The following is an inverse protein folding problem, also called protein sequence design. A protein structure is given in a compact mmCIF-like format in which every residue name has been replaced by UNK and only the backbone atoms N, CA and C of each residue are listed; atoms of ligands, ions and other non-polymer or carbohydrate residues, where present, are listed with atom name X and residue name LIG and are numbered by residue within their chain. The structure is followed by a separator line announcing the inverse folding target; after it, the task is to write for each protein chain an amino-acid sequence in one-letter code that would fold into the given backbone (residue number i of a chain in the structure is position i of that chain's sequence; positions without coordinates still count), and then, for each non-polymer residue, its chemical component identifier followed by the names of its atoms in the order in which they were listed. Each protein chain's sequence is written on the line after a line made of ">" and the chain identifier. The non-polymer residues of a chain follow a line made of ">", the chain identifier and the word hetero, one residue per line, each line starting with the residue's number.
data_IF_280872317926
#
_entry.id   IF_280872317926
#
_cell.length_a   1.000
_cell.length_b   1.000
_cell.length_c   1.000
_cell.angle_alpha   90.00
_cell.angle_beta   90.00
_cell.angle_gamma   90.00
#
_symmetry.space_group_name_H-M   'P 1'
#
loop_
_entity.id
_entity.type
_entity.pdbx_description
1 polymer ?
#
# COMPACT_ATOMS: atom_id res chain seq x y z
N UNK A 1 -10.44 -22.70 -10.37
CA UNK A 1 -12.10 -22.12 -10.57
C UNK A 1 -11.82 -20.41 -10.63
N UNK A 2 -12.59 -19.74 -10.93
CA UNK A 2 -12.97 -18.66 -11.38
C UNK A 2 -12.42 -17.70 -9.97
N UNK A 3 -11.72 -16.87 -10.11
CA UNK A 3 -12.03 -15.80 -8.64
C UNK A 3 -13.07 -16.01 -8.36
N UNK A 4 -13.23 -15.40 -6.81
CA UNK A 4 -14.41 -15.26 -6.19
C UNK A 4 -14.61 -14.17 -5.11
N UNK A 5 -14.76 -12.86 -5.70
CA UNK A 5 -14.78 -11.96 -5.06
C UNK A 5 -15.95 -11.85 -3.87
N UNK A 6 -15.70 -11.34 -3.08
CA UNK A 6 -16.44 -11.07 -1.56
C UNK A 6 -15.93 -9.53 -0.28
N UNK A 7 -17.28 -9.12 -0.28
CA UNK A 7 -17.25 -7.70 0.32
C UNK A 7 -17.33 -8.23 1.81
N UNK A 8 -16.14 -7.94 2.60
CA UNK A 8 -16.42 -7.84 3.84
C UNK A 8 -16.21 -6.50 4.79
N UNK A 9 -15.80 -5.86 3.85
CA UNK A 9 -16.23 -4.48 4.87
C UNK A 9 -16.79 -3.04 4.56
N UNK A 10 -17.52 -2.64 4.73
CA UNK A 10 -17.86 -1.26 3.81
C UNK A 10 -17.13 -0.07 4.42
N UNK A 11 -17.51 1.31 3.95
CA UNK A 11 -17.48 2.89 3.99
C UNK A 11 -16.58 3.51 4.70
N UNK A 12 -15.00 2.97 3.74
CA UNK A 12 -13.85 3.63 3.60
C UNK A 12 -14.32 4.80 2.76
N UNK A 13 -13.57 6.24 3.58
CA UNK A 13 -13.29 6.92 2.17
C UNK A 13 -12.18 6.45 1.28
N UNK A 14 -11.11 6.44 1.57
CA UNK A 14 -9.71 5.37 1.16
C UNK A 14 -9.34 4.45 1.17
N UNK A 15 -10.01 3.61 1.80
CA UNK A 15 -9.10 1.94 2.23
C UNK A 15 -7.41 2.21 1.73
N UNK A 16 -6.47 1.57 2.27
CA UNK A 16 -5.19 2.08 1.69
C UNK A 16 -4.31 1.09 2.70
N UNK A 17 -3.04 0.75 2.09
CA UNK A 17 -2.20 0.01 2.67
C UNK A 17 -2.31 -1.05 3.29
N UNK A 18 -3.11 -2.59 3.02
CA UNK A 18 -3.23 -3.64 3.33
C UNK A 18 -2.40 -3.99 4.07
N UNK A 19 -1.94 -4.39 4.88
CA UNK A 19 -0.78 -5.35 5.95
C UNK A 19 -1.68 -6.82 6.46
N UNK A 20 -1.13 -7.75 5.75
CA UNK A 20 -1.22 -8.86 6.93
C UNK A 20 -0.36 -9.80 7.85
N UNK A 21 -0.87 -9.65 9.07
CA UNK A 21 -0.28 -10.26 10.10
C UNK A 21 -0.34 -11.57 10.52
N UNK A 22 0.85 -12.86 10.01
CA UNK A 22 0.42 -13.99 9.57
C UNK A 22 0.12 -14.29 11.17
N UNK A 23 0.91 -14.34 12.31
CA UNK A 23 0.91 -14.26 13.73
C UNK A 23 -0.03 -14.27 14.54
N UNK A 24 -0.98 -13.15 14.24
CA UNK A 24 -2.60 -12.69 14.73
C UNK A 24 -3.85 -13.26 13.77
N UNK A 25 -3.48 -13.76 12.74
CA UNK A 25 -4.54 -13.57 11.40
C UNK A 25 -5.36 -12.75 11.26
N UNK A 26 -5.04 -11.13 11.39
CA UNK A 26 -5.29 -10.14 11.54
C UNK A 26 -5.00 -9.26 10.22
N UNK A 27 -5.95 -8.64 9.20
CA UNK A 27 -5.42 -8.04 8.07
C UNK A 27 -5.74 -5.89 8.75
N UNK A 28 -4.49 -5.50 8.94
CA UNK A 28 -4.84 -4.48 9.10
C UNK A 28 -4.57 -3.12 7.72
N UNK A 29 -5.08 -1.88 8.12
CA UNK A 29 -5.46 -1.26 6.77
C UNK A 29 -5.44 -0.08 7.37
N UNK A 30 -5.66 1.26 6.68
CA UNK A 30 -6.08 2.45 6.69
C UNK A 30 -7.13 2.91 5.89
N UNK A 31 -7.99 3.81 6.67
CA UNK A 31 -8.24 5.14 6.18
C UNK A 31 -7.87 6.47 5.98
N UNK A 32 -7.30 6.64 4.62
CA UNK A 32 -6.49 7.63 4.48
C UNK A 32 -6.82 8.90 4.82
N UNK A 33 -7.94 9.56 3.99
CA UNK A 33 -8.39 10.75 4.26
C UNK A 33 -9.59 10.62 5.63
N UNK A 34 -10.07 9.29 5.79
CA UNK A 34 -10.60 9.45 6.87
C UNK A 34 -9.81 9.16 8.33
N UNK A 35 -8.59 9.06 8.30
CA UNK A 35 -7.69 9.53 9.24
C UNK A 35 -8.10 8.47 10.25
N UNK A 36 -8.04 7.10 9.98
CA UNK A 36 -8.03 6.20 10.98
C UNK A 36 -7.23 4.87 10.35
N UNK A 37 -6.60 4.02 11.66
CA UNK A 37 -5.96 3.08 11.60
C UNK A 37 -7.10 1.68 11.71
N UNK A 38 -7.24 0.26 10.77
CA UNK A 38 -8.23 -0.66 10.68
C UNK A 38 -7.38 -1.85 11.38
N UNK A 39 -8.57 -2.68 12.35
CA UNK A 39 -7.63 -4.11 12.55
C UNK A 39 -9.09 -4.62 11.64
N UNK A 40 -9.24 -5.89 10.93
CA UNK A 40 -10.23 -6.69 10.70
C UNK A 40 -9.73 -7.96 11.04
N UNK A 41 -10.34 -8.99 11.63
CA UNK A 41 -10.54 -10.18 12.00
C UNK A 41 -11.47 -11.05 11.40
N UNK A 42 -10.69 -11.79 9.98
CA UNK A 42 -12.20 -12.87 9.14
C UNK A 42 -12.59 -13.82 9.91
N UNK A 43 -11.86 -14.35 11.03
CA UNK A 43 -12.44 -15.15 11.84
C UNK A 43 -13.84 -15.05 12.63
N UNK A 44 -13.85 -14.23 13.50
CA UNK A 44 -14.70 -13.26 14.41
C UNK A 44 -15.61 -12.42 13.23
N UNK A 45 -15.10 -12.07 12.39
CA UNK A 45 -15.81 -10.79 11.69
C UNK A 45 -15.43 -9.02 12.17
N UNK A 46 -15.15 -9.66 13.09
CA UNK A 46 -14.77 -8.46 14.13
C UNK A 46 -13.85 -7.23 13.43
N UNK A 47 -14.27 -6.00 12.93
CA UNK A 47 -13.24 -4.56 12.84
C UNK A 47 -13.46 -3.85 13.76
N UNK A 48 -12.23 -3.48 14.45
CA UNK A 48 -11.84 -2.79 15.16
C UNK A 48 -10.99 -0.99 14.48
N UNK A 49 -11.13 -0.19 15.10
CA UNK A 49 -10.81 1.46 14.39
C UNK A 49 -10.12 2.08 15.48
N UNK A 50 -8.83 2.79 15.36
CA UNK A 50 -8.49 4.00 16.43
C UNK A 50 -8.37 5.39 15.07
N UNK A 51 -8.82 6.50 15.52
CA UNK A 51 -8.77 7.84 14.87
C UNK A 51 -7.25 8.43 15.71
N UNK A 52 -6.80 8.26 14.11
CA UNK A 52 -5.40 9.52 14.43
C UNK A 52 -5.54 11.22 14.17
N UNK A 53 -4.44 11.63 15.18
CA UNK A 53 -4.12 12.90 15.13
C UNK A 53 -4.10 13.98 13.81
N UNK A 54 -3.61 13.34 12.87
CA UNK A 54 -3.37 14.22 12.06
C UNK A 54 -4.34 14.24 10.18
N UNK A 55 -4.01 14.96 9.45
CA UNK A 55 -4.85 15.31 8.23
C UNK A 55 -5.46 13.61 7.40
N UNK A 56 -4.20 12.94 7.55
CA UNK A 56 -3.80 11.65 6.51
C UNK A 56 -3.34 11.07 7.59
N UNK A 57 -3.40 9.47 7.47
CA UNK A 57 -2.54 8.77 7.57
C UNK A 57 -2.27 7.70 5.90
N UNK A 58 -1.12 7.56 6.27
CA UNK A 58 -0.47 6.95 4.54
C UNK A 58 -0.18 5.68 4.58
N UNK A 59 0.19 4.75 5.74
CA UNK A 59 0.23 3.61 6.06
C UNK A 59 0.34 3.14 7.53
N UNK A 60 0.30 1.96 7.61
CA UNK A 60 0.63 1.48 9.02
C UNK A 60 1.64 -0.18 8.48
N UNK A 61 2.42 -0.76 9.81
CA UNK A 61 3.42 -1.40 9.69
C UNK A 61 3.77 -1.62 10.57
N UNK A 62 3.78 -2.68 11.51
CA UNK A 62 3.92 -3.73 13.14
C UNK A 62 5.97 -3.28 12.74
N UNK A 63 6.19 -3.58 14.15
CA UNK A 63 7.64 -3.14 14.47
C UNK A 63 7.87 -4.88 14.63
N UNK A 64 8.88 -5.30 14.07
CA UNK A 64 9.47 -6.43 14.39
C UNK A 64 10.01 -6.92 15.99
N UNK A 65 9.53 -7.55 16.85
CA UNK A 65 9.87 -8.28 18.35
C UNK A 65 8.84 -7.33 19.20
N UNK A 66 8.15 -6.08 18.53
CA UNK A 66 7.67 -5.31 19.48
C UNK A 66 5.87 -5.50 19.13
N UNK A 67 4.96 -6.52 20.39
CA UNK A 67 3.70 -6.50 20.41
C UNK A 67 3.35 -4.69 20.68
N UNK A 68 2.23 -4.31 19.50
CA UNK A 68 1.52 -3.31 19.96
C UNK A 68 2.10 -2.19 19.23
N UNK A 69 3.74 -2.60 18.79
CA UNK A 69 3.88 -1.21 18.07
C UNK A 69 3.79 -1.10 16.92
N UNK A 70 3.30 -0.14 15.98
CA UNK A 70 3.30 0.41 14.70
C UNK A 70 4.09 1.56 14.58
N UNK A 71 4.57 1.10 13.29
CA UNK A 71 5.20 2.92 12.29
C UNK A 71 4.10 3.21 11.52
N UNK A 72 3.61 4.56 11.53
CA UNK A 72 2.77 4.92 10.00
C UNK A 72 2.80 6.36 9.89
N UNK A 73 2.99 6.88 8.46
CA UNK A 73 3.12 7.93 8.34
C UNK A 73 2.03 8.81 8.33
N UNK A 74 2.06 10.01 9.07
CA UNK A 74 0.81 10.98 8.73
C UNK A 74 1.54 12.47 8.78
N UNK A 75 0.35 13.06 7.64
CA UNK A 75 0.94 14.51 6.44
C UNK A 75 2.08 13.90 6.40
N UNK A 76 3.47 14.76 6.96
CA UNK A 76 4.90 14.64 6.68
C UNK A 76 5.73 13.84 7.02
N UNK A 77 4.51 12.91 8.77
CA UNK A 77 6.00 12.80 9.57
C UNK A 77 5.56 11.12 9.63
N UNK A 78 6.77 10.49 10.40
CA UNK A 78 6.90 9.06 10.34
C UNK A 78 6.74 9.35 12.13
N UNK A 79 5.79 8.57 12.56
CA UNK A 79 5.47 8.03 13.47
C UNK A 79 5.58 7.42 14.35
N UNK A 80 6.21 6.66 15.50
CA UNK A 80 5.56 5.39 16.26
C UNK A 80 4.92 5.82 16.95
N UNK A 81 3.94 4.36 17.22
CA UNK A 81 2.62 4.03 17.71
C UNK A 81 2.51 3.25 18.63
N UNK A 82 1.78 3.12 20.17
CA UNK A 82 1.49 2.09 20.50
C UNK A 82 -0.47 1.62 20.68
N UNK A 83 -0.50 0.77 19.97
CA UNK A 83 -1.98 0.28 19.53
C UNK A 83 -2.44 -1.26 20.30
N UNK A 84 -3.33 -1.05 21.05
CA UNK A 84 -3.69 -2.49 21.75
C UNK A 84 -4.76 -3.23 20.25
N UNK A 85 -4.81 -2.41 19.41
CA UNK A 85 -5.49 -3.15 18.05
C UNK A 85 -7.08 -3.39 18.40
N UNK A 86 -7.87 -3.15 19.30
CA UNK A 86 -8.90 -3.25 19.92
C UNK A 86 -9.72 -1.53 20.27
N UNK A 87 -8.98 -1.08 21.16
CA UNK A 87 -9.27 0.34 21.47
C UNK A 87 -9.33 1.15 20.57
N UNK A 88 -10.23 1.97 20.67
CA UNK A 88 -10.57 3.26 19.56
C UNK A 88 -9.80 4.36 19.84
N UNK A 89 -8.83 4.58 20.72
CA UNK A 89 -7.46 5.76 21.26
C UNK A 89 -6.50 4.77 21.08
N UNK A 90 -5.90 5.29 20.25
CA UNK A 90 -3.81 5.42 20.18
C UNK A 90 -3.27 5.51 21.78
N UNK A 91 -2.32 4.59 22.25
CA UNK A 91 -2.16 4.59 23.45
C UNK A 91 -0.51 5.88 23.28
N UNK A 92 0.21 5.68 22.88
CA UNK A 92 1.60 6.59 22.83
C UNK A 92 1.49 6.52 21.41
N UNK A 93 2.42 8.16 21.33
CA UNK A 93 2.85 8.83 19.94
C UNK A 93 3.84 9.26 20.35
N UNK A 94 4.96 9.11 19.06
CA UNK A 94 6.47 9.89 19.18
C UNK A 94 6.79 9.85 17.51
N UNK A 95 7.08 10.98 17.69
CA UNK A 95 7.35 11.94 16.37
C UNK A 95 9.19 10.77 16.21
N UNK A 96 9.40 10.73 14.79
CA UNK A 96 10.85 9.88 14.57
C UNK A 96 11.29 11.08 13.78
N UNK A 97 10.64 11.09 12.52
CA UNK A 97 11.22 12.05 11.39
C UNK A 97 10.07 12.63 10.63
N UNK A 98 10.18 13.83 10.09
CA UNK A 98 9.86 14.47 8.79
C UNK A 98 10.43 15.03 7.79
N UNK A 99 9.49 14.61 6.66
CA UNK A 99 10.26 15.42 5.91
C UNK A 99 10.27 16.88 5.82
N UNK A 100 11.26 17.93 5.79
CA UNK A 100 11.08 19.15 5.99
C UNK A 100 10.19 19.90 4.62
N UNK A 101 9.79 19.71 3.62
CA UNK A 101 8.92 20.02 2.66
C UNK A 101 7.72 20.29 3.23
N UNK A 102 6.90 21.30 3.55
CA UNK A 102 5.13 21.17 4.12
C UNK A 102 4.80 20.67 3.29
N UNK A 103 5.03 21.03 1.71
CA UNK A 103 4.27 20.64 0.80
C UNK A 103 3.76 19.54 0.12
N UNK A 104 4.34 18.26 0.93
CA UNK A 104 4.52 17.02 1.06
C UNK A 104 3.63 16.18 2.08
N UNK A 105 3.20 14.93 1.69
CA UNK A 105 2.88 13.97 2.20
C UNK A 105 2.87 12.68 2.04
N UNK A 106 3.28 11.58 3.03
CA UNK A 106 3.24 10.34 2.74
C UNK A 106 2.37 10.01 1.93
N UNK A 107 2.51 8.61 1.25
CA UNK A 107 1.33 7.89 0.60
C UNK A 107 1.91 6.44 0.93
N UNK A 108 2.15 5.54 -0.03
CA UNK A 108 2.26 4.49 0.38
C UNK A 108 3.85 4.04 0.89
N UNK A 109 3.84 2.60 1.55
CA UNK A 109 4.97 2.53 2.68
C UNK A 109 4.63 1.17 2.94
N UNK A 110 6.10 0.20 2.97
CA UNK A 110 6.03 -1.00 2.75
C UNK A 110 7.66 -1.14 3.25
N UNK A 111 7.73 -2.70 4.58
CA UNK A 111 9.08 -2.66 4.95
C UNK A 111 9.68 -4.07 4.21
N UNK A 112 10.56 -3.53 3.40
CA UNK A 112 11.63 -4.44 2.55
C UNK A 112 11.70 -5.98 3.09
N UNK A 113 12.36 -6.78 2.93
CA UNK A 113 12.57 -8.08 3.61
C UNK A 113 13.86 -8.17 4.38
N UNK A 114 14.68 -7.13 4.79
CA UNK A 114 15.87 -6.54 5.68
C UNK A 114 14.83 -6.39 6.92
N UNK A 115 13.60 -5.47 6.57
CA UNK A 115 13.03 -4.45 7.59
C UNK A 115 13.45 -3.36 7.70
N UNK A 116 13.93 -2.71 6.59
CA UNK A 116 14.15 -1.42 6.29
C UNK A 116 12.87 -0.69 5.62
N UNK A 117 12.18 0.52 6.24
CA UNK A 117 11.00 0.98 6.18
C UNK A 117 11.33 1.36 4.44
N UNK A 118 10.47 1.36 3.23
CA UNK A 118 10.57 2.52 2.42
C UNK A 118 9.30 2.89 2.20
N UNK A 119 9.11 4.14 1.77
CA UNK A 119 8.20 4.94 2.04
C UNK A 119 8.21 6.54 0.69
N UNK A 120 7.39 6.57 -0.31
CA UNK A 120 7.27 8.10 -0.13
C UNK A 120 6.45 9.19 -0.67
N UNK A 121 6.66 10.13 -0.86
CA UNK A 121 5.86 11.39 -0.74
C UNK A 121 4.83 11.70 -2.26
N UNK A 122 4.20 12.78 -2.09
CA UNK A 122 3.50 13.13 -3.01
C UNK A 122 3.12 14.55 -2.80
N UNK A 123 2.56 15.18 -3.66
CA UNK A 123 2.26 16.75 -3.18
C UNK A 123 1.25 16.64 -2.38
N UNK A 124 1.00 17.74 -1.04
CA UNK A 124 -0.36 18.20 -0.56
C UNK A 124 -1.68 18.44 -2.03
N UNK A 125 -2.80 17.49 -1.90
CA UNK A 125 -3.72 17.76 -2.27
C UNK A 125 -4.67 18.47 -2.41
N UNK A 126 -4.69 19.74 -3.69
CA UNK A 126 -5.45 20.58 -3.27
C UNK A 126 -6.66 20.71 -3.31
N UNK A 127 -7.84 22.37 -2.86
CA UNK A 127 -9.07 21.78 -2.15
C UNK A 127 -9.85 21.25 -3.47
N UNK A 128 -9.65 21.81 -5.00
CA UNK A 128 -10.20 20.74 -6.20
C UNK A 128 -9.75 19.74 -6.21
N UNK A 129 -8.88 18.60 -5.73
CA UNK A 129 -8.69 17.26 -6.20
C UNK A 129 -7.44 17.03 -6.73
N UNK A 130 -6.50 18.01 -6.82
CA UNK A 130 -5.81 18.01 -7.74
C UNK A 130 -4.63 17.44 -7.00
N UNK A 131 -3.44 16.79 -7.48
CA UNK A 131 -1.90 16.49 -6.85
C UNK A 131 -0.95 17.59 -7.98
N UNK A 132 -0.35 18.62 -7.45
CA UNK A 132 0.58 19.07 -8.23
C UNK A 132 1.62 18.19 -8.41
N UNK A 133 2.25 17.76 -10.00
CA UNK A 133 3.33 16.80 -10.27
C UNK A 133 4.56 17.12 -10.05
N UNK A 134 5.12 15.80 -9.79
CA UNK A 134 6.73 15.62 -9.68
C UNK A 134 6.69 16.49 -8.39
N UNK A 135 6.54 16.63 -7.06
CA UNK A 135 7.00 17.70 -5.92
C UNK A 135 7.36 16.23 -5.10
N UNK A 136 7.06 14.94 -4.83
CA UNK A 136 7.10 13.82 -4.40
C UNK A 136 8.75 13.41 -4.48
N UNK A 137 9.24 12.27 -3.51
CA UNK A 137 10.19 12.18 -3.51
C UNK A 137 10.22 10.41 -3.22
N UNK A 138 10.68 9.56 -3.09
CA UNK A 138 11.34 8.15 -2.50
C UNK A 138 12.36 7.95 -1.35
N UNK A 139 11.72 7.60 -0.39
CA UNK A 139 12.80 7.15 0.59
C UNK A 139 13.00 6.10 0.98
N UNK A 140 14.25 5.64 2.00
CA UNK A 140 13.94 4.88 3.20
C UNK A 140 14.34 5.46 4.22
N UNK A 141 14.10 4.83 5.18
CA UNK A 141 14.58 4.60 6.76
C UNK A 141 15.97 4.30 7.13
N UNK A 142 16.83 4.79 7.33
CA UNK A 142 18.17 4.70 7.58
C UNK A 142 18.69 5.40 8.51
N UNK A 143 18.95 4.83 10.11
CA UNK A 143 19.50 5.43 11.37
C UNK A 143 18.86 6.72 11.87
N UNK A 144 17.16 6.21 11.83
CA UNK A 144 16.42 7.80 12.23
C UNK A 144 16.36 8.65 11.04
N UNK A 145 17.09 8.94 10.20
CA UNK A 145 16.53 9.44 8.88
C UNK A 145 16.14 9.45 8.12
N UNK A 146 15.57 9.99 6.76
CA UNK A 146 15.46 9.81 5.80
C UNK A 146 16.27 9.61 4.27
N UNK A 147 16.70 8.69 3.58
CA UNK A 147 17.62 8.90 2.80
C UNK A 147 16.71 8.56 1.08
N UNK A 148 16.96 10.08 0.80
CA UNK A 148 16.21 10.22 -0.64
C UNK A 148 16.86 9.23 -1.70
N UNK A 149 16.17 8.60 -2.39
CA UNK A 149 16.49 7.46 -3.70
C UNK A 149 16.41 8.06 -5.12
N UNK A 150 14.75 8.58 -4.89
CA UNK A 150 14.02 8.97 -6.45
C UNK A 150 13.74 10.34 -5.76
N UNK A 151 13.88 11.60 -6.71
CA UNK A 151 12.88 13.21 -6.63
C UNK A 151 12.18 12.97 -8.09
N UNK A 152 11.44 13.92 -7.69
CA UNK A 152 10.49 14.02 -8.92
C UNK A 152 9.04 13.23 -8.80
N UNK A 153 8.68 12.59 -7.87
CA UNK A 153 7.74 11.95 -8.20
C UNK A 153 6.57 12.55 -8.01
N UNK A 154 5.50 12.17 -8.62
CA UNK A 154 4.27 12.63 -8.73
C UNK A 154 3.21 11.86 -7.44
N UNK A 155 3.25 10.51 -7.54
CA UNK A 155 2.36 9.93 -6.60
C UNK A 155 2.94 9.06 -5.78
N UNK A 156 3.84 8.71 -4.69
CA UNK A 156 4.47 7.65 -4.56
C UNK A 156 3.17 5.93 -4.49
N UNK A 157 3.75 5.31 -4.81
CA UNK A 157 2.76 4.16 -4.42
C UNK A 157 3.35 2.60 -4.63
N UNK A 158 2.69 1.83 -5.06
CA UNK A 158 3.53 0.57 -4.58
C UNK A 158 4.21 -0.14 -4.72
N UNK A 159 4.88 -0.75 -3.87
CA UNK A 159 5.90 -1.12 -3.39
C UNK A 159 6.34 -2.72 -3.25
N UNK A 160 7.10 -3.66 -4.03
CA UNK A 160 7.78 -4.92 -3.67
C UNK A 160 8.77 -5.14 -4.29
N UNK A 161 9.46 -6.24 -3.69
CA UNK A 161 10.77 -7.08 -3.51
C UNK A 161 10.56 -8.32 -4.24
N UNK A 162 11.28 -8.50 -4.83
CA UNK A 162 11.35 -10.12 -5.82
C UNK A 162 12.33 -10.90 -4.74
N UNK A 163 11.72 -12.91 -4.84
CA UNK A 163 12.54 -13.29 -3.44
C UNK A 163 13.79 -13.60 -3.43
N UNK A 164 14.68 -13.30 -4.64
CA UNK A 164 16.12 -13.02 -4.75
C UNK A 164 16.65 -11.88 -4.28
N UNK A 165 16.05 -11.24 -4.12
CA UNK A 165 16.41 -9.69 -3.58
C UNK A 165 17.27 -9.19 -3.98
N UNK A 166 17.17 -8.74 -5.42
CA UNK A 166 17.94 -8.62 -6.29
C UNK A 166 16.83 -6.99 -7.23
N UNK A 167 15.98 -7.19 -7.21
CA UNK A 167 15.08 -6.36 -7.83
C UNK A 167 13.77 -5.71 -6.79
N UNK A 168 13.95 -4.44 -7.05
CA UNK A 168 12.65 -3.47 -6.40
C UNK A 168 11.52 -3.05 -7.23
N UNK A 169 10.50 -3.38 -7.05
CA UNK A 169 9.44 -3.10 -8.24
C UNK A 169 8.43 -1.66 -7.57
N UNK A 170 8.59 -1.00 -7.94
CA UNK A 170 7.61 0.68 -7.70
C UNK A 170 6.72 1.27 -8.50
N UNK A 171 5.64 1.55 -8.06
CA UNK A 171 4.94 2.68 -8.84
C UNK A 171 4.79 4.08 -8.56
N UNK A 172 5.01 5.02 -9.75
CA UNK A 172 4.64 6.09 -9.47
C UNK A 172 3.47 6.48 -10.32
N UNK A 173 2.66 6.59 -9.66
CA UNK A 173 0.92 6.54 -10.08
C UNK A 173 0.75 7.98 -11.56
N UNK A 174 1.53 9.06 -11.58
CA UNK A 174 0.86 9.79 -12.76
C UNK A 174 2.19 9.37 -13.92
N UNK A 175 3.24 8.42 -13.44
CA UNK A 175 3.55 7.86 -14.71
C UNK A 175 2.83 6.08 -15.65
N UNK A 176 1.68 6.14 -15.04
CA UNK A 176 0.81 5.07 -15.40
C UNK A 176 1.98 3.63 -15.88
N UNK A 177 2.97 3.68 -15.21
CA UNK A 177 3.65 2.15 -15.53
C UNK A 177 4.22 1.72 -14.03
N UNK A 178 4.50 0.58 -13.77
CA UNK A 178 4.94 -0.48 -13.29
C UNK A 178 6.75 -0.46 -13.12
N UNK A 179 7.42 0.21 -12.50
CA UNK A 179 9.43 0.15 -12.96
C UNK A 179 9.68 -1.05 -12.32
N UNK A 180 11.10 -1.14 -12.62
CA UNK A 180 11.64 -1.93 -11.80
C UNK A 180 13.43 -1.93 -11.53
N UNK A 181 13.81 -1.93 -10.29
CA UNK A 181 15.12 -1.21 -10.08
C UNK A 181 15.75 -2.23 -10.00
N UNK A 182 17.72 -2.30 -9.84
CA UNK A 182 18.62 -3.16 -9.29
C UNK A 182 18.22 -2.62 -8.20
N UNK A 183 18.11 -4.11 -6.95
CA UNK A 183 18.15 -3.48 -5.71
C UNK A 183 19.61 -3.75 -4.72
N UNK A 184 20.01 -3.34 -3.90
CA UNK A 184 21.10 -4.36 -3.36
C UNK A 184 20.66 -3.40 -1.58
N UNK A 185 20.08 -5.11 -1.71
CA UNK A 185 19.43 -5.25 0.08
C UNK A 185 21.02 -4.84 1.14
N UNK A 186 22.04 -5.02 1.32
CA UNK A 186 23.17 -4.83 1.77
C UNK A 186 23.16 -3.66 1.90
N UNK A 187 23.49 -2.53 1.23
CA UNK A 187 23.50 -0.80 0.92
C UNK A 187 22.23 -0.10 1.38
N UNK A 188 20.68 -0.93 1.04
CA UNK A 188 19.67 -0.64 1.05
C UNK A 188 19.64 0.46 -0.20
N UNK A 189 20.31 0.63 -1.49
CA UNK A 189 20.49 1.25 -2.45
C UNK A 189 19.18 0.89 -3.84
N UNK A 190 18.98 1.66 -4.85
CA UNK A 190 18.35 1.03 -6.32
C UNK A 190 19.19 1.75 -6.76
N UNK A 191 19.10 1.03 -8.22
CA UNK A 191 19.48 1.62 -9.44
C UNK A 191 18.90 1.48 -10.71
N UNK A 192 18.85 1.31 -11.96
CA UNK A 192 19.07 1.18 -13.17
C UNK A 192 17.29 1.50 -13.56
N UNK A 193 16.44 1.99 -13.11
CA UNK A 193 14.96 2.38 -12.91
C UNK A 193 14.64 2.00 -14.67
N UNK A 194 13.43 1.20 -15.04
CA UNK A 194 12.98 0.82 -16.16
C UNK A 194 11.40 0.23 -16.02
N UNK A 195 10.81 0.88 -17.05
CA UNK A 195 9.49 0.28 -16.74
C UNK A 195 9.32 -1.13 -17.46
N UNK A 196 8.53 -2.16 -16.62
CA UNK A 196 8.37 -3.44 -17.00
C UNK A 196 6.92 -3.80 -17.19
N UNK A 197 5.94 -2.47 -17.35
CA UNK A 197 4.93 -2.88 -17.67
C UNK A 197 4.38 -1.35 -17.78
N UNK A 198 3.40 -1.54 -18.68
CA UNK A 198 2.70 0.43 -18.83
C UNK A 198 1.53 -0.04 -19.50
N UNK A 199 0.35 0.51 -18.28
CA UNK A 199 -0.65 0.14 -18.38
C UNK A 199 -1.92 0.79 -19.80
N UNK A 200 -1.28 1.97 -20.36
CA UNK A 200 -1.57 2.29 -21.56
C UNK A 200 -0.93 1.43 -22.81
N UNK A 201 -0.15 0.47 -22.97
CA UNK A 201 0.08 -0.70 -24.18
C UNK A 201 -1.28 -1.52 -24.05
N UNK A 202 -1.53 -1.98 -23.03
CA UNK A 202 -2.63 -3.11 -22.62
C UNK A 202 -3.77 -2.43 -22.79
N UNK A 203 -4.21 -1.24 -22.96
CA UNK A 203 -5.83 -0.23 -23.05
C UNK A 203 -6.59 -0.63 -21.12
N UNK A 204 -5.52 -0.85 -20.47
CA UNK A 204 -5.98 -0.47 -19.05
C UNK A 204 -6.12 0.53 -18.56
N UNK A 205 -7.42 0.77 -17.74
CA UNK A 205 -7.80 2.61 -17.71
C UNK A 205 -7.49 2.95 -16.18
N UNK A 206 -7.59 4.03 -15.83
CA UNK A 206 -7.32 4.41 -14.19
C UNK A 206 -5.58 4.23 -14.18
N UNK A 207 -5.16 4.14 -12.99
CA UNK A 207 -3.95 4.38 -12.57
C UNK A 207 -3.40 3.21 -11.56
N UNK A 208 -1.72 3.08 -12.03
CA UNK A 208 -1.44 1.68 -10.93
C UNK A 208 -1.50 2.78 -9.94
N UNK A 209 -1.94 1.71 -8.52
CA UNK A 209 -1.86 2.19 -7.24
C UNK A 209 -0.68 1.06 -6.25
N UNK A 210 -1.53 0.73 -5.06
CA UNK A 210 -0.85 -0.19 -4.33
C UNK A 210 -0.52 -1.71 -5.22
N UNK A 211 0.56 -2.32 -4.64
CA UNK A 211 0.90 -3.48 -5.16
C UNK A 211 1.03 -4.59 -4.10
N UNK A 212 1.34 -5.67 -5.01
CA UNK A 212 2.04 -6.58 -3.54
C UNK A 212 2.85 -7.91 -4.75
N UNK A 213 2.94 -8.86 -4.50
CA UNK A 213 4.05 -10.07 -5.18
C UNK A 213 3.41 -11.62 -4.41
N UNK A 214 2.87 -12.18 -5.62
CA UNK A 214 2.80 -13.80 -4.79
C UNK A 214 4.37 -14.81 -4.86
N UNK A 215 4.05 -16.07 -4.35
CA UNK A 215 5.21 -16.83 -4.32
C UNK A 215 6.12 -17.19 -5.74
N UNK A 216 5.01 -16.88 -6.63
CA UNK A 216 5.54 -17.49 -8.12
C UNK A 216 6.56 -15.85 -8.42
N UNK A 217 6.65 -15.25 -7.73
CA UNK A 217 7.57 -13.36 -8.36
C UNK A 217 6.40 -13.14 -9.51
N UNK A 218 5.13 -12.96 -9.37
CA UNK A 218 4.37 -12.27 -10.01
C UNK A 218 3.37 -11.09 -9.42
N UNK A 219 3.94 -9.92 -9.96
CA UNK A 219 3.22 -8.71 -9.63
C UNK A 219 1.28 -8.45 -9.30
N UNK A 220 0.71 -8.23 -8.48
CA UNK A 220 -0.57 -8.00 -8.05
C UNK A 220 -0.83 -6.76 -8.11
N UNK A 221 -1.02 -6.10 -9.19
CA UNK A 221 -1.30 -4.48 -8.93
C UNK A 221 -3.06 -4.03 -9.07
N UNK A 222 -3.00 -3.38 -8.45
CA UNK A 222 -4.54 -2.39 -8.13
C UNK A 222 -4.25 -1.18 -9.08
N UNK A 223 -5.39 -0.70 -9.29
CA UNK A 223 -5.51 -0.36 -10.69
C UNK A 223 -7.05 1.08 -10.30
N UNK A 224 -6.82 1.68 -9.50
CA UNK A 224 -7.49 3.22 -9.40
C UNK A 224 -7.80 3.94 -10.60
N UNK A 225 -9.52 3.64 -10.37
CA UNK A 225 -10.64 4.28 -11.34
C UNK A 225 -10.26 3.11 -12.59
N UNK A 226 -10.13 2.31 -12.12
CA UNK A 226 -9.52 0.65 -13.16
C UNK A 226 -10.82 -0.60 -13.01
N UNK A 227 -11.74 -0.51 -11.45
CA UNK A 227 -12.42 -1.29 -11.52
C UNK A 227 -11.36 -3.32 -11.74
N UNK A 228 -10.50 -3.15 -11.21
CA UNK A 228 -9.99 -4.47 -10.93
C UNK A 228 -8.54 -4.06 -10.16
N UNK A 229 -8.00 -5.48 -10.25
CA UNK A 229 -6.02 -5.98 -9.65
C UNK A 229 -5.91 -6.67 -11.27
N UNK A 230 -4.59 -6.50 -11.50
CA UNK A 230 -4.12 -6.74 -12.81
C UNK A 230 -2.97 -7.77 -12.10
N UNK A 231 -2.54 -8.76 -12.66
CA UNK A 231 -1.42 -9.82 -12.31
C UNK A 231 -0.75 -9.89 -13.46
N UNK A 232 0.77 -9.13 -13.48
CA UNK A 232 1.65 -9.06 -14.35
C UNK A 232 2.90 -9.87 -14.05
N UNK A 233 3.76 -10.50 -15.43
CA UNK A 233 5.17 -11.28 -15.38
C UNK A 233 6.07 -10.40 -14.97
N UNK A 234 6.98 -9.77 -14.37
CA UNK A 234 8.03 -8.65 -14.32
C UNK A 234 9.19 -9.39 -15.00
N UNK A 235 9.65 -10.84 -14.66
CA UNK A 235 10.27 -11.27 -15.71
C UNK A 235 10.22 -11.14 -16.92
N UNK A 236 9.08 -10.68 -17.87
CA UNK A 236 9.15 -10.87 -18.94
C UNK A 236 7.91 -9.51 -19.57
N UNK A 237 8.76 -8.22 -19.78
CA UNK A 237 7.98 -6.86 -19.74
C UNK A 237 6.97 -7.19 -20.31
N UNK A 238 6.42 -5.86 -20.14
CA UNK A 238 4.57 -5.98 -21.02
C UNK A 238 4.04 -7.26 -21.16
N UNK A 239 4.28 -8.21 -19.78
CA UNK A 239 3.35 -9.29 -20.09
C UNK A 239 2.53 -9.80 -18.78
N UNK A 240 0.93 -8.95 -19.21
CA UNK A 240 0.11 -8.99 -18.30
C UNK A 240 -0.92 -10.90 -18.48
N UNK A 241 -0.86 -11.36 -17.30
CA UNK A 241 -1.36 -13.15 -16.81
C UNK A 241 -2.92 -13.03 -16.67
N UNK A 242 -3.03 -12.10 -15.86
CA UNK A 242 -4.37 -12.17 -15.45
C UNK A 242 -4.87 -10.99 -15.04
N UNK A 243 -6.53 -10.75 -14.68
CA UNK A 243 -7.01 -10.01 -14.37
C UNK A 243 -8.39 -9.67 -13.55
N UNK A 244 -8.19 -10.01 -11.67
CA UNK A 244 -9.39 -9.93 -11.36
C UNK A 244 -10.60 -8.18 -11.61
N UNK A 245 -11.14 -9.00 -11.89
CA UNK A 245 -12.47 -7.37 -11.85
C UNK A 245 -13.01 -7.24 -10.53
N UNK A 246 -13.26 -6.02 -10.51
CA UNK A 246 -14.08 -6.02 -9.12
C UNK A 246 -14.77 -4.76 -9.43
N UNK A 247 -16.12 -4.95 -8.51
CA UNK A 247 -17.57 -4.07 -8.58
C UNK A 247 -16.96 -2.50 -8.10
N UNK A 248 -15.99 -2.36 -7.54
CA UNK A 248 -15.69 -0.70 -6.71
C UNK A 248 -14.64 -0.39 -8.34
N UNK A 249 -14.83 1.02 -8.38
CA UNK A 249 -14.05 1.69 -9.53
C UNK A 249 -12.98 2.39 -8.80
N UNK A 250 -12.73 2.42 -7.83
CA UNK A 250 -11.51 2.65 -6.82
C UNK A 250 -10.60 1.84 -6.82
N UNK A 251 -10.19 0.85 -7.20
CA UNK A 251 -9.44 -0.23 -6.36
C UNK A 251 -8.05 0.18 -5.94
N UNK A 252 -7.23 -0.02 -4.64
CA UNK A 252 -6.46 1.37 -3.87
C UNK A 252 -5.39 0.22 -4.13
N UNK A 253 -5.25 -0.77 -3.26
CA UNK A 253 -4.15 -1.60 -2.73
C UNK A 253 -4.64 -2.81 -2.39
N UNK A 254 -3.35 -4.09 -2.38
CA UNK A 254 -3.79 -5.41 -2.04
C UNK A 254 -3.05 -5.77 -1.36
N UNK A 255 -2.79 -7.02 -0.61
CA UNK A 255 -2.33 -7.60 0.28
C UNK A 255 -2.63 -9.23 0.03
N UNK A 256 -1.90 -10.38 0.28
CA UNK A 256 -2.34 -11.75 0.69
C UNK A 256 -2.41 -11.59 1.79
N UNK A 257 -3.48 -12.72 2.34
CA UNK A 257 -3.56 -13.29 3.72
C UNK A 257 -4.34 -14.33 3.61
N UNK A 258 -5.26 -14.72 5.14
CA UNK A 258 -5.82 -16.09 5.04
C UNK A 258 -4.54 -16.99 5.69
N UNK A 259 -4.89 -17.85 6.44
CA UNK A 259 -4.03 -19.21 6.72
C UNK A 259 -3.07 -19.79 6.18
N UNK A 260 -3.09 -19.80 4.95
CA UNK A 260 -2.42 -20.10 3.84
C UNK A 260 -1.93 -19.13 2.81
N UNK A 261 -2.19 -17.94 3.34
CA UNK A 261 -1.42 -16.63 2.17
C UNK A 261 -2.23 -16.48 0.58
N UNK A 262 -3.65 -17.61 0.76
CA UNK A 262 -3.91 -17.83 -0.63
C UNK A 262 -5.20 -16.80 -0.50
N UNK A 263 -5.86 -16.00 0.32
CA UNK A 263 -6.95 -14.95 0.37
C UNK A 263 -6.36 -13.85 -0.09
N UNK A 264 -6.57 -12.71 -1.40
CA UNK A 264 -6.31 -11.76 -1.76
C UNK A 264 -6.85 -10.52 -0.65
N UNK A 265 -6.76 -9.98 -0.23
CA UNK A 265 -7.21 -8.57 0.01
C UNK A 265 -7.41 -7.37 -0.23
N UNK A 266 -8.29 -6.79 -0.93
CA UNK A 266 -8.02 -5.48 -1.63
C UNK A 266 -9.11 -4.13 -1.31
N UNK A 267 -8.19 -3.34 -1.06
CA UNK A 267 -8.72 -1.93 -0.29
C UNK A 267 -9.57 -1.32 -1.70
N UNK A 268 -10.13 -0.43 -1.26
CA UNK A 268 -11.10 0.55 -2.59
C UNK A 268 -11.21 1.73 -1.49
N UNK A 269 -11.25 2.97 -2.92
CA UNK A 269 -12.26 4.03 -2.30
C UNK A 269 -13.09 4.56 -2.84
N UNK A 270 -13.78 5.74 -1.95
CA UNK A 270 -15.08 6.32 -2.48
C UNK A 270 -14.67 7.50 -2.69
N UNK A 271 -13.65 8.57 -2.95
CA UNK A 271 -13.33 9.47 -2.63
C UNK A 271 -13.81 10.50 -3.85
N UNK A 272 -14.99 11.46 -3.68
CA UNK A 272 -15.90 12.38 -4.83
C UNK A 272 -15.16 13.00 -5.44
N UNK A 273 -13.95 13.70 -4.58
CA UNK A 273 -12.89 14.74 -5.27
C UNK A 273 -12.86 14.30 -6.82
N UNK A 274 -12.53 13.06 -6.80
CA UNK A 274 -12.03 12.41 -7.95
C UNK A 274 -12.77 11.57 -8.95
N UNK A 275 -14.29 10.55 -8.64
CA UNK A 275 -14.99 10.59 -9.30
C UNK A 275 -16.21 11.25 -8.69
N UNK A 276 -17.47 11.06 -9.26
CA UNK A 276 -18.68 11.72 -8.77
C UNK A 276 -19.75 10.33 -9.34
N UNK A 277 -19.00 9.47 -9.71
CA UNK A 277 -19.83 7.94 -10.35
C UNK A 277 -19.86 7.17 -9.44
N UNK A 278 -19.50 7.69 -8.08
CA UNK A 278 -19.15 6.12 -7.38
C UNK A 278 -21.02 5.17 -6.54
N UNK A 279 -20.99 4.19 -6.32
CA UNK A 279 -21.71 3.71 -6.07
C UNK A 279 -21.56 3.08 -4.71
N UNK A 280 -21.69 3.41 -3.48
CA UNK A 280 -21.37 2.62 -1.44
C UNK A 280 -22.87 1.98 -2.03
N UNK A 281 -22.65 0.81 -0.91
CA UNK A 281 -21.27 0.78 -0.39
C UNK A 281 -20.33 -0.26 -0.99
N UNK A 282 -20.15 -0.23 -2.33
CA UNK A 282 -19.51 -0.54 -3.24
C UNK A 282 -17.93 -0.15 -3.76
N UNK A 283 -18.53 1.22 -3.83
CA UNK A 283 -16.98 1.66 -3.93
C UNK A 283 -16.44 2.27 -2.04
N UNK A 284 -15.85 2.12 -1.39
CA UNK A 284 -15.07 2.11 -0.34
C UNK A 284 -15.57 0.93 0.58
N UNK A 285 -15.44 -0.19 -0.12
CA UNK A 285 -15.20 -1.05 1.10
C UNK A 285 -14.06 -2.63 0.64
N UNK A 286 -13.46 -2.81 1.88
CA UNK A 286 -12.84 -3.94 1.97
C UNK A 286 -13.27 -5.42 0.73
N UNK A 287 -12.36 -5.64 0.24
CA UNK A 287 -12.84 -7.27 -0.36
C UNK A 287 -11.80 -8.06 -0.51
N UNK A 288 -12.68 -9.37 -0.41
CA UNK A 288 -11.81 -10.93 -0.32
C UNK A 288 -12.09 -11.40 -1.15
N UNK A 289 -10.68 -11.89 -2.17
CA UNK A 289 -10.66 -12.31 -3.05
C UNK A 289 -9.98 -13.90 -3.21
N UNK A 290 -10.83 -15.16 -3.33
CA UNK A 290 -10.15 -16.25 -3.33
C UNK A 290 -10.03 -16.91 -4.55
N UNK A 291 -9.52 -17.84 -4.99
CA UNK A 291 -9.29 -18.93 -5.69
C UNK A 291 -8.65 -17.81 -6.61
N UNK A 292 -7.77 -17.09 -6.31
CA UNK A 292 -6.66 -16.39 -7.51
C UNK A 292 -5.68 -17.77 -7.99
N UNK A 293 -5.64 -19.19 -7.44
CA UNK A 293 -4.63 -19.74 -8.10
C UNK A 293 -3.43 -19.41 -7.44
N UNK A 294 -3.08 -18.39 -6.42
CA UNK A 294 -1.64 -17.85 -6.16
C UNK A 294 -1.89 -17.63 -4.63
N UNK A 295 -0.55 -17.95 -4.15
CA UNK A 295 -0.33 -17.82 -2.96
C UNK A 295 0.95 -16.19 -2.49
N UNK A 296 0.87 -15.60 -1.50
CA UNK A 296 1.58 -14.15 -1.21
C UNK A 296 2.40 -14.74 -0.61
N UNK A 297 3.30 -14.18 -0.15
CA UNK A 297 4.47 -13.82 1.01
C UNK A 297 4.16 -13.48 2.36
N UNK A 298 4.32 -13.54 3.21
CA UNK A 298 4.60 -12.51 4.84
C UNK A 298 4.83 -11.63 4.83
N UNK A 299 3.67 -10.61 5.03
CA UNK A 299 4.39 -9.12 5.15
C UNK A 299 5.48 -9.30 5.75
N UNK A 300 6.40 -8.11 5.79
CA UNK A 300 7.67 -7.42 6.04
C UNK A 300 7.24 -6.59 7.24
N UNK A 301 7.60 -6.78 8.71
CA UNK A 301 7.56 -5.78 9.89
C UNK A 301 8.99 -4.61 9.69
N UNK A 302 8.87 -3.56 10.39
CA UNK A 302 9.60 -2.96 10.31
C UNK A 302 10.67 -3.11 11.19
N UNK A 303 12.01 -3.20 10.91
CA UNK A 303 13.27 -3.18 12.24
C UNK A 303 13.77 -1.62 12.36
N UNK A 304 12.96 -1.32 13.87
CA UNK A 304 13.60 0.40 14.27
C UNK A 304 13.97 0.08 15.55
N UNK A 305 15.19 0.32 16.26
CA UNK A 305 14.81 0.73 17.38
C UNK A 305 14.02 2.29 17.94
N UNK A 306 12.95 1.46 18.41
CA UNK A 306 12.00 3.06 19.12
C UNK A 306 12.13 2.71 20.62
#
# INVERSE_FOLDING_TARGET
>A
MAPKVERVLENFIVGEAPHWDVATQNLYFIDCPGKSINRYDPVTKSHHQAVTDGNRVAFFIPVEGKQNDYIIGIDNELVHIVWDGTSNKIEKWEKLVEVPDKQVQFNDGKADPAGRLWTGTMAVITPSGDVPPNKGAFYSLENGQLKQHIGEVHISNGLAWNSDLKKMYYIDSGRRTVDEFDYDQENGTISNRKPIFTLEKHNIPGIPDGMTIDSDGNLWVAVFLGSRVIKIDPRKPETLLDTVTLPALQVTSAAFGGPNLDELYVTTGRDTRMSKHLQPPVDGALYRVTNTGSKGLPSNKVKISV
#
